data_IF_862138285636
#
_entry.id   IF_862138285636
#
_cell.length_a   1.000
_cell.length_b   1.000
_cell.length_c   1.000
_cell.angle_alpha   90.00
_cell.angle_beta   90.00
_cell.angle_gamma   90.00
#
_symmetry.space_group_name_H-M   'P 1'
#
loop_
_entity.id
_entity.type
_entity.pdbx_description
1 polymer ?
#
# COMPACT_ATOMS: atom_id res chain seq x y z
N UNK A 1 -10.55 16.79 -2.51
CA UNK A 1 -11.52 15.58 -2.28
C UNK A 1 -11.49 14.66 -3.58
N UNK A 2 -11.52 13.13 -3.31
CA UNK A 2 -11.29 12.43 -4.50
C UNK A 2 -12.27 12.33 -5.56
N UNK A 3 -11.36 12.26 -6.86
CA UNK A 3 -12.27 11.63 -8.32
C UNK A 3 -12.37 10.84 -9.04
N UNK A 4 -13.20 10.65 -9.97
CA UNK A 4 -13.25 9.77 -11.05
C UNK A 4 -13.35 10.46 -12.27
N UNK A 5 -12.84 9.53 -13.11
CA UNK A 5 -12.86 9.71 -14.52
C UNK A 5 -13.95 9.33 -15.09
N UNK A 6 -14.75 10.76 -15.82
CA UNK A 6 -15.97 10.73 -16.50
C UNK A 6 -15.80 9.54 -17.86
N UNK A 7 -14.62 8.88 -18.20
CA UNK A 7 -13.98 8.02 -19.23
C UNK A 7 -14.66 6.68 -18.36
N UNK A 8 -15.09 6.40 -17.56
CA UNK A 8 -15.33 4.90 -16.91
C UNK A 8 -17.01 4.66 -17.35
N UNK A 9 -17.10 3.79 -16.65
CA UNK A 9 -18.72 2.84 -17.24
C UNK A 9 -19.23 4.12 -16.17
N UNK A 10 -20.98 4.52 -16.74
CA UNK A 10 -21.84 5.01 -15.85
C UNK A 10 -21.58 4.03 -14.16
N UNK A 11 -21.88 3.10 -14.55
CA UNK A 11 -22.12 2.00 -13.36
C UNK A 11 -20.63 1.78 -12.27
N UNK A 12 -19.81 1.85 -12.69
CA UNK A 12 -18.59 2.67 -12.07
C UNK A 12 -18.46 3.71 -11.50
N UNK A 13 -18.32 4.46 -12.44
CA UNK A 13 -18.96 6.05 -11.99
C UNK A 13 -20.17 6.22 -10.75
N UNK A 14 -21.49 5.83 -10.82
CA UNK A 14 -22.36 5.96 -9.96
C UNK A 14 -22.19 6.57 -8.50
N UNK A 15 -21.46 4.76 -8.07
CA UNK A 15 -21.35 4.60 -6.56
C UNK A 15 -20.86 5.59 -6.11
N UNK A 16 -19.09 6.58 -6.82
CA UNK A 16 -18.48 7.38 -6.49
C UNK A 16 -18.86 8.63 -6.64
N UNK A 17 -20.05 8.83 -7.63
CA UNK A 17 -21.00 10.82 -7.09
C UNK A 17 -21.95 10.17 -6.23
N UNK A 18 -22.69 9.23 -6.22
CA UNK A 18 -23.19 9.45 -4.57
C UNK A 18 -22.42 9.76 -3.46
N UNK A 19 -21.44 9.34 -3.15
CA UNK A 19 -20.22 9.13 -2.76
C UNK A 19 -20.21 10.68 -2.38
N UNK A 20 -20.23 11.45 -3.26
CA UNK A 20 -19.91 13.21 -2.94
C UNK A 20 -18.22 13.30 -3.82
N UNK A 21 -18.20 12.00 -4.46
CA UNK A 21 -16.84 12.23 -5.69
C UNK A 21 -16.92 13.19 -6.29
N UNK A 22 -15.76 13.80 -7.19
CA UNK A 22 -15.82 14.89 -8.38
C UNK A 22 -15.77 13.43 -9.46
N UNK A 23 -16.65 14.05 -10.15
CA UNK A 23 -16.50 13.12 -11.80
C UNK A 23 -16.10 14.17 -13.05
N UNK A 24 -15.09 13.97 -13.21
CA UNK A 24 -13.97 15.17 -13.58
C UNK A 24 -12.84 13.97 -15.12
N UNK A 25 -13.13 15.06 -16.05
CA UNK A 25 -12.19 14.36 -16.70
C UNK A 25 -10.06 14.41 -16.56
N UNK A 26 -9.90 13.31 -15.94
CA UNK A 26 -8.41 13.00 -15.37
C UNK A 26 -7.53 12.80 -16.12
N UNK A 27 -6.33 13.65 -15.92
CA UNK A 27 -5.70 13.46 -16.67
C UNK A 27 -4.56 12.29 -16.74
N UNK A 28 -4.21 11.67 -15.58
CA UNK A 28 -3.90 10.29 -15.29
C UNK A 28 -4.84 9.66 -14.59
N UNK A 29 -4.91 8.24 -14.97
CA UNK A 29 -5.63 6.77 -14.03
C UNK A 29 -6.89 7.31 -14.15
N UNK A 30 -8.03 6.91 -13.72
CA UNK A 30 -9.11 6.17 -13.39
C UNK A 30 -10.00 7.05 -12.09
N UNK A 31 -8.59 6.71 -11.06
CA UNK A 31 -9.81 7.65 -9.38
C UNK A 31 -7.70 8.17 -9.52
N UNK A 32 -8.45 9.18 -8.70
CA UNK A 32 -7.64 10.11 -7.55
C UNK A 32 -7.68 10.72 -6.49
N UNK A 33 -6.80 10.72 -5.54
CA UNK A 33 -6.90 11.60 -4.49
C UNK A 33 -5.65 12.46 -3.82
N UNK A 34 -6.19 12.64 -2.63
CA UNK A 34 -4.88 13.16 -1.76
C UNK A 34 -4.94 12.54 -0.53
N UNK A 35 -3.42 12.04 0.57
CA UNK A 35 -2.82 11.39 1.80
C UNK A 35 -3.48 13.30 2.86
N UNK A 36 -3.45 12.67 3.48
CA UNK A 36 -3.41 13.63 4.82
C UNK A 36 -2.26 14.51 4.73
N UNK A 37 -1.56 14.78 3.90
CA UNK A 37 -0.15 15.78 3.87
C UNK A 37 -0.02 16.14 2.52
N UNK A 38 -1.22 16.19 1.74
CA UNK A 38 -1.29 16.49 0.54
C UNK A 38 -0.95 15.86 -0.89
N UNK A 39 -0.21 14.61 -0.07
CA UNK A 39 0.29 13.67 -1.22
C UNK A 39 -0.37 12.95 -2.50
N UNK A 40 -0.38 13.23 -3.84
CA UNK A 40 -1.73 12.37 -4.68
C UNK A 40 -1.55 11.26 -4.52
N UNK A 41 -2.59 10.23 -4.80
CA UNK A 41 -2.62 8.98 -4.87
C UNK A 41 -3.44 8.79 -6.61
N UNK A 42 -2.86 8.25 -7.51
CA UNK A 42 -3.52 7.79 -9.17
C UNK A 42 -4.12 5.90 -8.60
N UNK A 43 -5.13 6.22 -9.15
CA UNK A 43 -5.23 4.11 -9.86
C UNK A 43 -5.47 4.14 -10.95
N UNK A 44 -4.76 3.66 -11.81
CA UNK A 44 -5.41 3.13 -13.36
C UNK A 44 -6.12 1.82 -13.20
N UNK A 45 -6.89 1.58 -13.45
CA UNK A 45 -7.63 0.21 -13.62
C UNK A 45 -7.75 -0.52 -14.46
N UNK A 46 -7.81 -1.75 -14.73
CA UNK A 46 -7.34 -2.60 -15.69
C UNK A 46 -8.47 -3.75 -15.41
N UNK A 47 -9.13 -4.41 -16.62
CA UNK A 47 -9.44 -5.41 -16.72
C UNK A 47 -8.14 -6.67 -17.12
N UNK A 48 -8.05 -7.81 -16.34
CA UNK A 48 -7.02 -8.46 -16.74
C UNK A 48 -7.08 -8.34 -18.57
N UNK A 49 -7.59 -8.80 -18.96
CA UNK A 49 -8.06 -8.55 -21.05
C UNK A 49 -7.48 -7.31 -21.39
N UNK A 50 -7.86 -6.24 -20.70
CA UNK A 50 -7.58 -5.43 -20.74
C UNK A 50 -6.04 -4.83 -20.74
N UNK A 51 -5.57 -5.03 -19.45
CA UNK A 51 -3.89 -4.72 -19.46
C UNK A 51 -3.13 -5.87 -20.46
N UNK A 52 -3.63 -7.14 -20.84
CA UNK A 52 -3.36 -7.92 -21.73
C UNK A 52 -3.50 -7.37 -22.96
N UNK A 53 -4.18 -6.60 -23.52
CA UNK A 53 -4.52 -6.17 -24.41
C UNK A 53 -3.00 -4.88 -24.68
N UNK A 54 -3.22 -4.10 -23.62
CA UNK A 54 -2.57 -2.97 -23.55
C UNK A 54 -1.10 -3.32 -23.11
N UNK A 55 -0.49 -4.80 -22.97
CA UNK A 55 1.08 -5.07 -22.66
C UNK A 55 1.31 -4.47 -24.07
N UNK A 56 0.45 -5.25 -25.12
CA UNK A 56 1.08 -5.90 -26.76
C UNK A 56 1.47 -4.15 -27.52
N UNK A 57 0.79 -2.99 -27.15
CA UNK A 57 0.49 -1.94 -27.16
C UNK A 57 1.84 -0.89 -26.41
N UNK A 58 2.03 -1.43 -25.68
CA UNK A 58 3.04 -0.53 -24.57
C UNK A 58 2.53 0.81 -24.09
N UNK A 59 0.80 0.54 -24.59
CA UNK A 59 0.26 1.39 -23.76
C UNK A 59 -0.03 1.08 -22.16
N UNK A 60 0.10 0.28 -21.27
CA UNK A 60 0.12 0.36 -19.89
C UNK A 60 1.57 1.09 -19.40
N UNK A 61 2.57 0.39 -19.98
CA UNK A 61 3.87 0.92 -19.68
C UNK A 61 3.61 2.34 -19.85
N UNK A 62 3.26 3.18 -20.68
CA UNK A 62 3.48 4.80 -20.63
C UNK A 62 2.51 5.28 -19.81
N UNK A 63 0.95 4.69 -19.50
CA UNK A 63 0.33 5.07 -18.42
C UNK A 63 1.48 4.48 -17.22
N UNK A 64 1.53 3.73 -16.99
CA UNK A 64 2.34 3.28 -15.09
C UNK A 64 3.53 4.55 -15.17
N UNK A 65 4.64 4.79 -15.92
CA UNK A 65 5.68 5.87 -16.31
C UNK A 65 5.19 7.32 -15.83
N UNK A 66 3.90 7.86 -16.46
CA UNK A 66 3.30 8.92 -16.23
C UNK A 66 2.71 8.92 -15.05
N UNK A 67 2.12 7.89 -14.39
CA UNK A 67 2.20 7.73 -13.11
C UNK A 67 3.28 8.20 -11.72
N UNK A 68 3.86 7.35 -12.13
CA UNK A 68 5.22 7.20 -11.34
C UNK A 68 5.94 8.65 -11.06
N UNK A 69 5.66 9.63 -12.06
CA UNK A 69 6.23 10.77 -12.72
C UNK A 69 4.90 11.73 -11.80
N UNK A 70 4.21 11.81 -11.75
CA UNK A 70 3.21 12.75 -11.55
C UNK A 70 2.36 12.29 -10.54
N UNK A 71 2.78 11.37 -9.49
CA UNK A 71 1.77 10.99 -8.22
C UNK A 71 2.93 10.37 -7.21
N UNK A 72 2.76 10.66 -5.83
CA UNK A 72 3.31 9.52 -4.87
C UNK A 72 3.12 8.38 -4.88
N UNK A 73 1.91 8.30 -4.97
CA UNK A 73 0.82 6.87 -4.84
C UNK A 73 0.51 5.96 -6.11
N UNK A 74 1.83 5.56 -7.16
CA UNK A 74 1.12 5.23 -8.19
C UNK A 74 -0.02 3.89 -7.52
N UNK A 75 -1.00 3.31 -8.26
CA UNK A 75 -1.58 1.87 -8.13
C UNK A 75 -1.92 1.77 -9.13
N UNK A 76 -2.04 0.54 -9.51
CA UNK A 76 -2.23 -0.53 -10.88
C UNK A 76 -2.88 -1.57 -10.01
N UNK A 77 -4.45 -1.34 -10.37
CA UNK A 77 -5.70 -2.10 -10.12
C UNK A 77 -5.98 -2.88 -11.23
N UNK A 78 -5.68 -4.58 -11.13
CA UNK A 78 -6.19 -5.45 -11.98
C UNK A 78 -7.77 -6.18 -11.42
N UNK A 79 -8.68 -6.14 -12.10
CA UNK A 79 -9.94 -6.63 -11.70
C UNK A 79 -10.00 -7.60 -12.92
N UNK A 80 -10.26 -8.71 -12.54
CA UNK A 80 -10.59 -10.55 -12.76
C UNK A 80 -10.23 -11.48 -12.60
N UNK A 81 -10.10 -12.98 -13.68
CA UNK A 81 -9.56 -13.98 -13.40
C UNK A 81 -8.67 -14.25 -14.63
N UNK A 82 -7.66 -14.80 -13.92
CA UNK A 82 -6.33 -15.38 -14.40
C UNK A 82 -6.55 -16.60 -14.64
N UNK A 83 -7.06 -16.47 -16.17
CA UNK A 83 -7.39 -17.98 -16.89
C UNK A 83 -5.79 -18.63 -17.65
N UNK A 84 -5.70 -19.44 -17.63
CA UNK A 84 -4.22 -20.10 -18.01
C UNK A 84 -4.63 -21.23 -18.73
N UNK A 85 -4.20 -21.55 -19.75
CA UNK A 85 -4.12 -23.22 -20.92
C UNK A 85 -3.08 -23.15 -21.85
N UNK A 86 -2.31 -24.17 -21.60
CA UNK A 86 -1.10 -24.57 -22.01
C UNK A 86 0.35 -23.67 -21.81
N UNK A 87 -0.23 -23.03 -20.54
CA UNK A 87 1.12 -22.19 -20.53
C UNK A 87 1.23 -20.59 -20.95
N UNK A 88 0.04 -20.66 -21.55
CA UNK A 88 -0.59 -19.32 -21.84
C UNK A 88 -1.51 -18.63 -20.94
N UNK A 89 -1.62 -17.36 -20.97
CA UNK A 89 -2.86 -16.90 -20.66
C UNK A 89 -3.73 -16.81 -21.35
N UNK A 90 -4.99 -17.19 -21.18
CA UNK A 90 -6.10 -17.54 -22.30
C UNK A 90 -6.35 -16.34 -23.41
N UNK A 91 -6.53 -16.75 -24.85
CA UNK A 91 -6.38 -15.65 -26.02
C UNK A 91 -5.35 -14.43 -25.98
N UNK A 92 -3.91 -15.19 -25.48
CA UNK A 92 -3.28 -14.70 -25.70
C UNK A 92 -1.68 -15.41 -25.92
N UNK A 93 -0.35 -14.86 -26.40
CA UNK A 93 0.56 -15.24 -26.27
C UNK A 93 1.67 -14.93 -25.07
N UNK A 94 1.17 -14.77 -24.19
CA UNK A 94 1.90 -14.32 -23.01
C UNK A 94 1.85 -15.21 -22.20
N UNK A 95 3.02 -15.75 -21.59
CA UNK A 95 3.20 -16.53 -20.44
C UNK A 95 2.84 -16.04 -19.53
N UNK A 96 2.50 -16.51 -18.07
CA UNK A 96 2.85 -16.12 -16.42
C UNK A 96 3.75 -15.16 -16.34
N UNK A 97 4.95 -16.01 -16.93
CA UNK A 97 6.45 -15.53 -16.38
C UNK A 97 6.21 -14.15 -17.23
N UNK A 98 6.53 -13.80 -18.30
CA UNK A 98 6.44 -12.49 -18.83
C UNK A 98 5.52 -11.25 -18.36
N UNK A 99 4.17 -11.78 -18.22
CA UNK A 99 3.21 -10.73 -17.80
C UNK A 99 3.73 -10.85 -16.17
N UNK A 100 3.95 -11.37 -15.61
CA UNK A 100 4.72 -11.58 -14.07
C UNK A 100 5.60 -10.49 -13.97
N UNK A 101 7.13 -10.71 -14.97
CA UNK A 101 8.13 -10.00 -14.82
C UNK A 101 8.00 -8.40 -15.02
N UNK A 102 6.99 -8.08 -16.66
CA UNK A 102 6.61 -6.86 -16.53
C UNK A 102 5.61 -6.23 -15.32
N UNK A 103 4.83 -6.73 -14.19
CA UNK A 103 4.27 -6.28 -13.01
C UNK A 103 5.16 -6.51 -11.90
N UNK A 104 6.67 -6.82 -12.01
CA UNK A 104 7.29 -7.14 -10.64
C UNK A 104 8.06 -5.55 -11.45
N UNK A 105 8.68 -5.43 -12.78
CA UNK A 105 9.25 -4.08 -12.99
C UNK A 105 8.50 -2.98 -12.69
N UNK A 106 7.06 -2.98 -13.24
CA UNK A 106 6.26 -1.44 -12.44
C UNK A 106 6.20 -1.57 -10.86
N UNK A 107 6.53 -2.65 -9.89
CA UNK A 107 6.42 -2.58 -8.92
C UNK A 107 7.80 -2.19 -8.31
N UNK A 108 9.02 -2.54 -9.11
CA UNK A 108 10.64 -2.21 -9.05
C UNK A 108 10.65 -0.32 -9.20
N UNK A 109 9.21 0.07 -9.78
CA UNK A 109 9.03 1.50 -10.17
C UNK A 109 8.31 1.90 -9.27
N UNK A 110 8.11 1.79 -8.42
CA UNK A 110 7.07 1.63 -7.24
C UNK A 110 5.94 1.90 -7.38
N UNK A 111 5.31 1.15 -8.30
CA UNK A 111 4.04 1.09 -8.50
C UNK A 111 3.09 0.39 -7.34
N UNK A 112 2.09 0.05 -7.17
CA UNK A 112 1.22 -0.43 -5.91
C UNK A 112 0.74 -1.52 -6.94
N UNK A 113 0.47 -3.29 -6.62
CA UNK A 113 -0.46 -3.61 -7.35
C UNK A 113 -1.99 -4.07 -6.66
N UNK A 114 -2.74 -3.98 -6.70
CA UNK A 114 -4.09 -4.54 -5.82
C UNK A 114 -5.00 -5.38 -7.29
N UNK A 115 -5.46 -6.29 -6.60
CA UNK A 115 -6.20 -7.21 -7.61
C UNK A 115 -7.24 -7.29 -7.17
N UNK A 116 -8.46 -7.40 -7.57
CA UNK A 116 -9.78 -7.31 -7.84
C UNK A 116 -10.57 -8.90 -8.29
N UNK A 117 -12.01 -9.57 -8.14
CA UNK A 117 -12.39 -10.30 -8.62
C UNK A 117 -13.54 -10.12 -9.66
N UNK A 118 -13.32 -8.80 -9.46
CA UNK A 118 -14.78 -8.02 -10.69
C UNK A 118 -15.31 -6.75 -9.94
N UNK A 119 -16.30 -6.27 -10.55
CA UNK A 119 -16.40 -4.50 -10.56
C UNK A 119 -16.86 -4.45 -9.12
N UNK A 120 -17.74 -4.68 -8.26
CA UNK A 120 -18.28 -4.72 -7.13
C UNK A 120 -17.15 -5.10 -6.16
N UNK A 121 -15.85 -5.52 -6.15
CA UNK A 121 -14.80 -5.75 -5.52
C UNK A 121 -13.82 -4.65 -5.61
N UNK A 122 -13.72 -4.21 -7.13
CA UNK A 122 -12.97 -3.15 -7.52
C UNK A 122 -13.95 -1.68 -6.81
N UNK A 123 -15.04 -1.50 -6.83
CA UNK A 123 -15.46 -0.28 -6.38
C UNK A 123 -15.04 -0.39 -4.79
N UNK A 124 -15.28 -1.37 -4.18
CA UNK A 124 -15.05 -1.45 -2.83
C UNK A 124 -13.89 -1.18 -2.41
N UNK A 125 -12.83 -2.22 -2.74
CA UNK A 125 -11.54 -1.73 -3.02
C UNK A 125 -10.90 -0.14 -3.17
N UNK A 126 -11.49 0.63 -4.31
CA UNK A 126 -11.38 1.93 -4.47
C UNK A 126 -12.05 3.40 -3.07
N UNK A 127 -12.73 2.80 -2.42
CA UNK A 127 -13.26 3.31 -1.54
C UNK A 127 -12.26 2.94 0.05
N UNK A 128 -12.15 1.57 0.17
CA UNK A 128 -10.78 1.17 0.91
C UNK A 128 -9.69 2.11 0.64
N UNK A 129 -8.93 2.10 -0.11
CA UNK A 129 -7.79 2.93 -0.59
C UNK A 129 -7.98 4.51 -0.49
N UNK A 130 -9.08 4.91 -0.77
CA UNK A 130 -9.31 6.58 0.02
C UNK A 130 -9.68 6.42 1.30
N UNK A 131 -10.06 5.85 2.02
CA UNK A 131 -10.20 5.79 3.08
C UNK A 131 -8.98 5.35 4.19
N UNK A 132 -7.75 4.48 3.66
CA UNK A 132 -6.74 3.96 4.02
C UNK A 132 -6.09 5.60 3.79
N UNK A 133 -5.73 6.39 2.67
CA UNK A 133 -4.85 7.34 2.54
C UNK A 133 -5.26 8.79 3.00
N UNK A 134 -6.92 8.71 3.49
CA UNK A 134 -7.35 9.77 4.50
C UNK A 134 -7.02 9.82 5.95
N UNK A 135 -6.35 9.06 6.17
CA UNK A 135 -5.77 8.81 7.65
C UNK A 135 -4.64 8.55 7.89
N UNK A 136 -3.87 9.41 9.16
CA UNK A 136 -2.76 9.44 9.86
C UNK A 136 -2.43 8.31 10.29
N UNK A 137 -2.98 7.64 10.20
CA UNK A 137 -2.90 6.27 11.10
C UNK A 137 -3.98 4.80 10.92
N UNK A 138 -2.72 3.52 10.68
CA UNK A 138 -4.07 2.22 9.78
C UNK A 138 -3.77 1.80 11.19
N UNK A 139 -5.07 0.94 11.30
CA UNK A 139 -5.25 0.30 11.87
C UNK A 139 -5.07 -1.39 11.32
N UNK A 140 -3.74 -1.57 10.91
CA UNK A 140 -3.27 -2.72 10.50
C UNK A 140 -3.22 -3.91 11.89
N UNK A 141 -4.20 -4.68 11.49
CA UNK A 141 -3.61 -6.07 12.48
C UNK A 141 -2.59 -6.79 12.03
N UNK A 142 -1.59 -6.69 11.55
CA UNK A 142 -0.38 -6.76 11.02
C UNK A 142 0.73 -5.89 12.09
N UNK A 143 1.41 -6.82 12.69
CA UNK A 143 2.86 -6.54 13.75
C UNK A 143 3.73 -5.40 12.80
N UNK A 144 3.74 -4.26 13.56
CA UNK A 144 4.88 -3.48 12.35
C UNK A 144 6.20 -4.27 11.65
N UNK A 145 5.87 -4.56 10.65
CA UNK A 145 7.82 -5.70 10.49
C UNK A 145 8.15 -3.96 10.09
N UNK A 146 9.29 -3.88 10.68
CA UNK A 146 10.56 -2.67 10.95
C UNK A 146 11.83 -3.33 9.88
N UNK A 147 12.25 -2.93 8.98
CA UNK A 147 13.37 -3.12 8.31
C UNK A 147 14.72 -3.36 9.11
N UNK A 148 14.74 -2.88 10.46
CA UNK A 148 15.36 -3.11 11.48
C UNK A 148 15.41 -3.95 12.18
N UNK A 149 15.96 -5.44 12.46
CA UNK A 149 15.82 -6.07 13.07
C UNK A 149 15.85 -6.26 14.20
N UNK A 150 16.62 -4.78 15.26
CA UNK A 150 16.61 -4.41 16.54
C UNK A 150 15.31 -4.23 17.03
N UNK A 151 14.60 -3.35 16.07
CA UNK A 151 13.14 -2.73 16.30
C UNK A 151 11.82 -3.66 16.36
N UNK A 152 12.35 -4.56 14.82
CA UNK A 152 11.45 -5.63 14.89
C UNK A 152 11.33 -6.52 16.31
N UNK A 153 12.39 -7.23 16.57
CA UNK A 153 12.99 -7.70 17.97
C UNK A 153 11.78 -6.97 19.13
N UNK A 154 11.85 -5.79 19.38
CA UNK A 154 11.36 -4.93 20.48
C UNK A 154 9.99 -4.72 20.05
N UNK A 155 9.43 -4.81 19.18
CA UNK A 155 8.01 -5.20 18.81
C UNK A 155 7.63 -6.30 19.02
N UNK A 156 8.14 -7.54 19.34
CA UNK A 156 7.57 -8.61 19.80
C UNK A 156 7.35 -8.73 21.42
N UNK A 157 7.46 -7.59 22.26
CA UNK A 157 6.94 -7.44 23.61
C UNK A 157 5.85 -6.53 23.60
N UNK A 158 5.27 -7.16 24.18
CA UNK A 158 3.70 -6.71 24.74
C UNK A 158 3.59 -5.13 24.44
N UNK A 159 2.53 -4.52 23.78
CA UNK A 159 2.81 -2.98 24.01
C UNK A 159 3.34 -2.00 23.66
N UNK A 160 4.72 -2.66 22.85
CA UNK A 160 5.85 -2.00 22.22
C UNK A 160 5.65 -1.87 20.93
N UNK A 161 5.32 -0.88 20.55
CA UNK A 161 4.89 -0.72 19.00
C UNK A 161 6.33 0.10 18.39
N UNK A 162 6.38 -0.31 16.95
CA UNK A 162 7.46 0.71 16.39
C UNK A 162 8.25 2.04 16.92
N UNK A 163 6.95 3.08 17.13
CA UNK A 163 7.52 4.19 17.22
C UNK A 163 8.23 4.19 18.86
N UNK A 164 7.88 3.42 19.88
CA UNK A 164 8.52 2.78 21.10
C UNK A 164 9.67 2.33 20.65
N UNK A 165 9.59 1.51 19.90
CA UNK A 165 10.83 0.55 19.70
C UNK A 165 11.92 1.26 18.90
N UNK A 166 11.77 2.26 18.08
CA UNK A 166 12.65 3.48 17.30
C UNK A 166 13.15 4.53 18.18
N UNK A 167 12.04 4.85 19.57
CA UNK A 167 12.76 5.96 20.19
C UNK A 167 13.79 5.40 21.52
N UNK A 168 13.35 4.02 21.83
CA UNK A 168 14.71 3.92 22.27
C UNK A 168 16.03 3.10 21.55
N UNK A 169 15.86 2.38 20.93
CA UNK A 169 16.99 2.55 19.75
C UNK A 169 18.25 3.95 19.34
N UNK A 170 16.86 4.92 19.60
CA UNK A 170 17.43 6.01 19.22
C UNK A 170 17.98 7.01 20.59
N UNK A 171 17.60 6.42 21.44
CA UNK A 171 18.09 6.95 22.83
C UNK A 171 19.38 5.87 23.87
N UNK A 172 19.32 4.81 23.09
CA UNK A 172 20.57 3.65 23.76
C UNK A 172 21.29 3.50 22.66
N UNK A 173 21.19 3.34 21.05
CA UNK A 173 22.35 3.34 20.26
C UNK A 173 21.60 1.93 19.71
N UNK A 174 21.88 0.48 20.72
CA UNK A 174 21.61 -0.61 19.96
C UNK A 174 20.18 -1.32 21.10
N UNK A 175 20.52 -2.74 20.54
CA UNK A 175 19.72 -3.70 21.94
C UNK A 175 20.17 -3.67 23.03
N UNK A 176 21.28 -4.57 23.05
CA UNK A 176 21.94 -4.85 24.03
C UNK A 176 21.80 -3.46 25.05
N UNK A 177 22.02 -2.40 24.49
CA UNK A 177 22.08 -1.74 25.86
C UNK A 177 20.61 -1.52 26.13
N UNK A 178 19.66 -1.38 25.57
CA UNK A 178 18.19 -1.53 25.87
C UNK A 178 17.98 -3.09 27.15
N UNK A 179 18.52 -4.16 26.53
CA UNK A 179 18.08 -5.28 27.40
C UNK A 179 19.15 -5.00 28.87
N UNK A 180 20.21 -4.59 29.05
CA UNK A 180 21.11 -3.93 29.97
C UNK A 180 20.35 -3.28 31.24
N UNK A 181 19.85 -1.90 30.52
CA UNK A 181 19.20 -1.08 31.38
C UNK A 181 17.76 -1.42 31.81
N UNK A 182 18.14 -0.74 33.37
CA UNK A 182 17.10 -0.89 34.43
C UNK A 182 15.63 -0.39 34.15
N UNK A 183 14.21 -0.58 34.78
CA UNK A 183 13.42 0.14 34.51
C UNK A 183 13.20 1.78 34.67
N UNK A 184 14.51 1.87 35.63
CA UNK A 184 14.22 3.76 35.84
C UNK A 184 14.90 4.20 34.51
N UNK A 185 16.09 3.43 33.79
CA UNK A 185 16.35 3.96 32.79
C UNK A 185 15.39 4.48 31.26
N UNK A 186 15.02 2.94 31.35
CA UNK A 186 13.91 2.77 30.41
C UNK A 186 13.01 3.75 30.34
N UNK A 187 12.43 4.12 31.97
CA UNK A 187 11.78 5.37 31.72
C UNK A 187 12.35 6.43 31.34
N UNK A 188 13.15 6.93 31.06
CA UNK A 188 14.34 8.17 30.64
C UNK A 188 13.95 8.24 29.14
N UNK A 189 12.92 7.53 28.38
CA UNK A 189 12.82 7.46 26.82
C UNK A 189 11.79 8.06 27.11
N UNK A 190 11.36 9.35 26.19
CA UNK A 190 10.05 9.69 25.82
C UNK A 190 9.04 8.76 25.32
N UNK A 191 7.97 8.70 25.80
CA UNK A 191 6.87 7.47 25.32
C UNK A 191 6.95 6.26 26.16
N UNK A 192 7.89 6.13 26.58
CA UNK A 192 7.94 4.59 27.59
C UNK A 192 7.51 4.56 29.19
N UNK A 193 6.12 4.68 29.62
CA UNK A 193 5.55 4.67 30.96
C UNK A 193 5.91 3.79 31.81
N UNK A 194 5.59 3.30 33.07
CA UNK A 194 6.49 2.48 34.19
C UNK A 194 5.62 1.50 33.25
N UNK A 195 4.47 1.10 32.72
CA UNK A 195 3.86 -0.06 32.70
C UNK A 195 4.80 -1.00 30.85
N UNK A 196 5.18 -0.05 30.22
CA UNK A 196 5.80 0.10 28.79
C UNK A 196 7.13 -0.79 29.30
N UNK A 197 8.06 -0.01 30.61
CA UNK A 197 9.28 -0.67 30.80
C UNK A 197 9.57 -1.70 31.89
N UNK A 198 8.62 -2.11 32.49
CA UNK A 198 8.50 -3.04 33.23
C UNK A 198 8.27 -4.58 32.24
N UNK A 199 7.48 -4.51 30.90
CA UNK A 199 7.55 -5.23 30.43
C UNK A 199 8.77 -5.91 29.27
N UNK A 200 9.25 -4.15 28.79
CA UNK A 200 10.65 -4.59 28.41
C UNK A 200 12.25 -5.09 29.02
N UNK A 201 11.34 -4.60 30.76
CA UNK A 201 12.79 -5.03 31.11
C UNK A 201 12.61 -6.47 31.82
N UNK A 202 11.29 -7.05 32.23
CA UNK A 202 10.33 -8.67 31.98
C UNK A 202 10.72 -9.73 30.69
N UNK A 203 10.81 -9.02 29.93
CA UNK A 203 10.76 -9.53 28.51
C UNK A 203 12.25 -10.62 28.13
N UNK A 204 13.39 -9.96 28.65
CA UNK A 204 14.45 -10.57 28.37
C UNK A 204 15.41 -11.36 29.75
N UNK A 205 14.36 -10.99 30.66
CA UNK A 205 14.65 -11.56 32.14
C UNK A 205 14.12 -13.37 32.40
#
# INVERSE_FOLDING_TARGET
MPAVDTRETKSRIEPFARAGWTVEALQYGDYTGVDVEGSSWIIEHKTVEGLLSDISTGRVQRQVASMVEHCRYPILLIEGRWIQSNGYLLGTHYSWKQVWNLLQSFQDMGVRLQITTGQEHTIERVFELADYYSKDKHDSGARHLSGNPQAAALCNIKDVGIVTAKALLSHFGNLETIVLTDIEGLQGVPGVGPAAANKIWSFWR
#
